data_IF_935559426675
#
_entry.id   IF_935559426675
#
_cell.length_a   1.000
_cell.length_b   1.000
_cell.length_c   1.000
_cell.angle_alpha   90.00
_cell.angle_beta   90.00
_cell.angle_gamma   90.00
#
_symmetry.space_group_name_H-M   'P 1'
#
loop_
_entity.id
_entity.type
_entity.pdbx_description
1 polymer ?
#
# COMPACT_ATOMS: atom_id res chain seq x y z
N UNK A 1 12.34 46.81 33.77
CA UNK A 1 10.86 47.15 33.67
C UNK A 1 10.95 46.58 32.35
N UNK A 2 10.02 44.87 32.46
CA UNK A 2 9.66 43.84 31.43
C UNK A 2 8.54 44.90 30.16
N UNK A 3 8.53 45.10 29.15
CA UNK A 3 7.77 45.64 28.34
C UNK A 3 6.74 44.17 28.36
N UNK A 4 5.51 44.42 28.02
CA UNK A 4 4.69 43.96 27.85
C UNK A 4 4.11 43.40 26.26
N UNK A 5 3.87 43.10 25.64
CA UNK A 5 3.26 42.42 24.28
C UNK A 5 2.35 43.41 24.21
N UNK A 6 2.25 44.01 23.29
CA UNK A 6 1.37 44.79 22.27
C UNK A 6 -0.09 43.86 21.80
N UNK A 7 -0.92 44.40 21.84
CA UNK A 7 -2.45 43.28 21.85
C UNK A 7 -2.70 43.16 19.96
N UNK A 8 -2.10 44.06 18.86
CA UNK A 8 -1.45 43.96 17.46
C UNK A 8 -0.75 42.27 17.78
N UNK A 9 0.48 42.80 18.32
CA UNK A 9 1.22 41.52 18.42
C UNK A 9 0.84 40.06 18.77
N UNK A 10 0.07 40.05 19.87
CA UNK A 10 -0.64 38.93 20.40
C UNK A 10 -1.48 38.33 19.32
N UNK A 11 -2.32 39.39 18.44
CA UNK A 11 -3.19 39.20 17.59
C UNK A 11 -2.34 38.21 15.62
N UNK A 12 -1.65 39.21 15.83
CA UNK A 12 -0.51 38.55 14.68
C UNK A 12 0.06 37.02 15.22
N UNK A 13 0.70 37.17 16.37
CA UNK A 13 1.19 35.36 16.89
C UNK A 13 -0.04 34.81 16.83
N UNK A 14 -1.33 34.73 17.29
CA UNK A 14 -2.21 34.08 16.71
C UNK A 14 -2.51 33.29 15.61
N UNK A 15 -2.96 34.84 14.45
CA UNK A 15 -2.55 34.25 13.49
C UNK A 15 -2.21 33.58 12.56
N UNK A 16 -0.71 33.93 13.02
CA UNK A 16 0.34 32.98 12.25
C UNK A 16 0.59 31.30 12.63
N UNK A 17 0.63 31.30 14.14
CA UNK A 17 0.34 29.73 14.81
C UNK A 17 -0.89 29.08 14.19
N UNK A 18 -2.31 29.76 14.14
CA UNK A 18 -3.53 29.05 13.59
C UNK A 18 -3.33 29.03 12.36
N UNK A 19 -2.46 29.66 10.93
CA UNK A 19 -1.87 28.98 9.94
C UNK A 19 -1.23 27.99 9.60
N UNK A 20 0.05 27.82 10.53
CA UNK A 20 1.34 27.14 10.99
C UNK A 20 0.22 25.70 11.20
N UNK A 21 -0.69 25.43 12.03
CA UNK A 21 -1.43 24.64 12.50
C UNK A 21 -1.92 23.94 11.48
N UNK A 22 -2.81 24.44 10.97
CA UNK A 22 -3.86 24.33 9.62
C UNK A 22 -2.67 23.14 8.39
N UNK A 23 -1.47 23.65 8.15
CA UNK A 23 -0.76 23.72 7.62
C UNK A 23 -0.25 22.10 8.04
N UNK A 24 0.46 22.13 8.95
CA UNK A 24 0.97 20.71 9.95
C UNK A 24 -0.19 19.87 9.48
N UNK A 25 -1.41 20.18 9.84
CA UNK A 25 -2.52 18.80 9.96
C UNK A 25 -2.76 18.42 8.30
N UNK A 26 -2.49 19.44 7.51
CA UNK A 26 -3.14 19.11 6.11
C UNK A 26 -2.17 18.10 5.41
N UNK A 27 -0.51 18.04 5.99
CA UNK A 27 0.09 17.97 6.07
C UNK A 27 0.35 15.88 6.57
N UNK A 28 0.01 16.15 8.03
CA UNK A 28 -0.28 14.82 8.40
C UNK A 28 -1.31 13.74 7.58
N UNK A 29 -2.43 14.81 7.41
CA UNK A 29 -3.35 13.74 6.15
C UNK A 29 -2.63 13.46 5.24
N UNK A 30 -2.26 13.99 4.91
CA UNK A 30 -1.50 13.42 3.40
C UNK A 30 -0.41 12.36 3.58
N UNK A 31 -0.26 12.60 4.71
CA UNK A 31 1.01 11.32 4.73
C UNK A 31 0.24 10.23 5.23
N UNK A 32 -1.08 10.41 6.10
CA UNK A 32 -2.01 9.58 6.73
C UNK A 32 -2.36 7.98 5.80
N UNK A 33 -3.08 9.42 4.74
CA UNK A 33 -3.62 8.67 3.38
C UNK A 33 -2.84 8.23 2.47
N UNK A 34 -1.40 8.57 2.26
CA UNK A 34 -0.23 7.32 1.71
C UNK A 34 0.04 6.38 2.56
N UNK A 35 0.33 6.71 4.13
CA UNK A 35 0.29 5.16 4.23
C UNK A 35 -0.67 4.28 4.54
N UNK A 36 -1.85 4.77 4.65
CA UNK A 36 -3.03 3.44 4.16
C UNK A 36 -3.38 3.05 2.65
N UNK A 37 -2.89 3.77 1.61
CA UNK A 37 -3.02 3.52 0.50
C UNK A 37 -1.25 2.80 0.15
N UNK A 38 -0.30 2.42 1.22
CA UNK A 38 0.65 2.16 0.60
C UNK A 38 0.65 0.88 1.48
N UNK A 39 -0.10 0.36 2.55
CA UNK A 39 -0.58 -0.59 3.26
C UNK A 39 -1.94 -1.25 2.70
N UNK A 40 -2.63 -0.95 1.87
CA UNK A 40 -3.60 -1.85 1.48
C UNK A 40 -2.79 -2.27 -0.03
N UNK A 41 -1.91 -1.72 -0.71
CA UNK A 41 -1.67 -1.62 -1.69
C UNK A 41 -0.52 -3.01 -1.56
N UNK A 42 0.16 -3.35 -0.56
CA UNK A 42 1.15 -4.07 0.06
C UNK A 42 0.22 -5.32 0.24
N UNK A 43 -0.61 -5.44 1.25
CA UNK A 43 -1.25 -6.42 1.54
C UNK A 43 -1.96 -6.87 0.19
N UNK A 44 -2.51 -6.02 -0.72
CA UNK A 44 -2.91 -6.91 -1.76
C UNK A 44 -1.59 -7.81 -2.90
N UNK A 45 -0.54 -6.95 -2.71
CA UNK A 45 0.46 -7.24 -3.46
C UNK A 45 1.26 -8.74 -2.80
N UNK A 46 1.59 -8.53 -1.26
CA UNK A 46 1.40 -10.10 -0.74
C UNK A 46 0.63 -11.05 -1.42
N UNK A 47 -0.61 -10.82 -1.13
CA UNK A 47 -1.84 -11.96 -1.65
C UNK A 47 -1.52 -12.27 -2.37
N UNK A 48 -0.76 -11.35 -3.89
CA UNK A 48 -0.88 -11.71 -5.08
C UNK A 48 0.54 -12.74 -5.30
N UNK A 49 1.28 -12.49 -4.40
CA UNK A 49 2.60 -13.32 -4.25
C UNK A 49 2.47 -15.05 -4.21
N UNK A 50 2.03 -15.77 -3.09
CA UNK A 50 1.13 -16.87 -3.40
C UNK A 50 1.00 -17.46 -4.59
N UNK A 51 0.54 -16.88 -5.39
CA UNK A 51 -0.27 -17.28 -6.84
C UNK A 51 0.39 -16.88 -8.41
N UNK A 52 1.99 -16.04 -7.84
CA UNK A 52 2.55 -15.40 -9.48
C UNK A 52 2.87 -16.79 -10.23
N UNK A 53 2.18 -16.83 -10.88
CA UNK A 53 2.71 -17.22 -12.14
C UNK A 53 2.74 -15.88 -13.44
N UNK A 54 3.43 -15.54 -14.26
CA UNK A 54 3.81 -14.53 -15.26
C UNK A 54 2.08 -14.21 -15.93
N UNK A 55 1.57 -15.44 -15.89
CA UNK A 55 0.16 -15.28 -16.51
C UNK A 55 -0.85 -14.72 -15.95
N UNK A 56 -0.48 -14.91 -14.58
CA UNK A 56 -1.33 -13.72 -13.26
C UNK A 56 -2.11 -12.26 -14.02
N UNK A 57 -1.00 -11.44 -14.66
CA UNK A 57 -1.21 -10.45 -15.22
C UNK A 57 -2.78 -10.32 -16.18
N UNK A 58 -2.54 -11.47 -16.57
CA UNK A 58 -4.00 -11.58 -17.53
C UNK A 58 -4.88 -11.69 -16.38
N UNK A 59 -5.31 -11.54 -15.20
CA UNK A 59 -6.37 -11.45 -14.61
C UNK A 59 -6.89 -10.68 -13.73
N UNK A 60 -5.98 -9.24 -13.71
CA UNK A 60 -6.39 -8.01 -13.62
C UNK A 60 -7.76 -7.69 -13.51
N UNK A 61 -8.27 -7.33 -12.75
CA UNK A 61 -9.85 -7.13 -11.94
C UNK A 61 -10.55 -8.55 -12.22
N UNK A 62 -10.42 -9.24 -12.80
CA UNK A 62 -10.96 -10.58 -12.35
C UNK A 62 -11.08 -11.04 -10.95
N UNK A 63 -12.42 -11.77 -10.74
CA UNK A 63 -12.45 -12.70 -9.63
C UNK A 63 -12.02 -14.40 -10.77
N UNK A 64 -10.97 -14.66 -9.72
CA UNK A 64 -10.79 -16.18 -10.13
C UNK A 64 -10.43 -16.96 -8.42
N UNK A 65 -10.72 -18.65 -9.24
CA UNK A 65 -10.33 -19.69 -7.80
C UNK A 65 -8.71 -19.79 -7.93
N UNK A 66 -8.41 -20.37 -6.74
CA UNK A 66 -7.08 -20.48 -6.40
C UNK A 66 -6.87 -21.89 -7.56
N UNK A 67 -7.59 -22.52 -7.63
CA UNK A 67 -7.22 -23.71 -9.13
C UNK A 67 -7.32 -23.51 -10.18
N UNK A 68 -7.68 -22.14 -10.43
CA UNK A 68 -7.65 -21.48 -12.15
C UNK A 68 -6.10 -20.79 -11.94
N UNK A 69 -5.75 -20.13 -11.19
CA UNK A 69 -4.53 -19.81 -10.74
C UNK A 69 -3.51 -20.38 -10.37
N UNK A 70 -3.78 -21.48 -9.78
CA UNK A 70 -2.21 -22.44 -9.84
C UNK A 70 -2.26 -23.79 -10.64
N UNK A 71 -3.43 -23.95 -11.36
CA UNK A 71 -3.38 -24.84 -12.48
C UNK A 71 -2.66 -23.97 -13.64
N UNK A 72 -0.99 -24.42 -13.86
CA UNK A 72 0.08 -23.77 -14.90
C UNK A 72 0.02 -24.68 -15.54
N UNK A 73 0.76 -24.51 -16.70
CA UNK A 73 1.69 -25.55 -17.69
C UNK A 73 2.85 -26.43 -16.86
N UNK A 74 3.34 -25.62 -15.61
CA UNK A 74 4.46 -26.27 -15.02
C UNK A 74 3.67 -27.06 -13.84
N UNK A 75 2.62 -26.72 -13.49
CA UNK A 75 1.80 -26.84 -12.27
C UNK A 75 0.50 -27.76 -12.45
N UNK A 76 -0.12 -29.35 -12.03
CA UNK A 76 -1.08 -29.99 -12.00
C UNK A 76 -1.59 -30.52 -11.09
N UNK A 77 -2.98 -30.21 -10.62
CA UNK A 77 -3.31 -30.50 -9.43
C UNK A 77 -4.46 -32.05 -9.99
N UNK A 78 -3.76 -33.40 -9.62
CA UNK A 78 -4.98 -34.79 -10.25
C UNK A 78 -5.97 -35.04 -9.13
N UNK A 79 -5.62 -34.48 -7.93
CA UNK A 79 -6.47 -34.63 -6.75
C UNK A 79 -7.48 -33.89 -6.90
N UNK A 80 -8.50 -34.93 -6.66
CA UNK A 80 -10.30 -34.49 -6.85
C UNK A 80 -10.90 -33.35 -6.19
N UNK A 81 -9.92 -34.03 -4.62
CA UNK A 81 -10.89 -33.54 -3.44
C UNK A 81 -9.57 -31.68 -3.44
N UNK A 82 -8.66 -32.12 -3.04
CA UNK A 82 -7.99 -30.58 -3.62
C UNK A 82 -8.12 -30.02 -4.41
N UNK A 83 -8.82 -30.36 -5.50
CA UNK A 83 -9.24 -29.51 -6.52
C UNK A 83 -10.82 -28.87 -6.29
N UNK A 84 -11.22 -29.44 -5.54
CA UNK A 84 -12.57 -29.11 -4.96
C UNK A 84 -12.26 -27.92 -3.74
N UNK A 85 -11.11 -28.42 -3.13
CA UNK A 85 -11.36 -27.15 -1.89
C UNK A 85 -10.56 -25.70 -2.49
N UNK A 86 -9.62 -25.92 -3.72
CA UNK A 86 -9.13 -24.69 -4.05
C UNK A 86 -10.14 -23.94 -5.01
N UNK A 87 -11.17 -24.81 -5.80
CA UNK A 87 -11.82 -23.82 -5.88
C UNK A 87 -13.28 -23.39 -5.24
N UNK A 88 -12.98 -23.79 -4.13
CA UNK A 88 -14.09 -22.74 -3.18
C UNK A 88 -13.25 -21.45 -2.76
N UNK A 89 -11.76 -21.57 -3.11
CA UNK A 89 -11.54 -20.36 -2.61
C UNK A 89 -11.37 -19.34 -3.83
N UNK A 90 -12.28 -18.46 -3.41
CA UNK A 90 -12.06 -17.70 -4.97
C UNK A 90 -12.12 -16.20 -4.14
N UNK A 91 -11.44 -15.15 -5.41
CA UNK A 91 -10.80 -13.78 -4.59
C UNK A 91 -10.71 -13.06 -5.98
N UNK A 92 -10.72 -11.69 -5.96
CA UNK A 92 -10.46 -10.81 -6.85
C UNK A 92 -8.82 -10.62 -7.10
N UNK A 93 -8.31 -10.74 -8.52
CA UNK A 93 -7.03 -10.67 -8.87
C UNK A 93 -6.59 -9.00 -8.88
N UNK A 94 -6.10 -8.36 -7.84
CA UNK A 94 -5.76 -6.55 -8.10
C UNK A 94 -4.26 -6.57 -8.78
N UNK A 95 -3.85 -6.04 -9.23
CA UNK A 95 -2.03 -5.78 -9.63
C UNK A 95 -2.61 -4.39 -9.51
N UNK A 96 -1.62 -3.96 -8.40
CA UNK A 96 -1.69 -2.53 -8.64
C UNK A 96 -0.07 -1.81 -9.37
N UNK A 97 -0.97 -0.52 -9.95
CA UNK A 97 0.13 0.02 -11.23
C UNK A 97 1.28 0.46 -10.54
N UNK A 98 2.39 0.46 -11.59
CA UNK A 98 3.94 0.29 -10.80
C UNK A 98 3.61 2.03 -10.13
N UNK A 99 4.36 1.84 -8.78
CA UNK A 99 4.99 3.32 -7.84
C UNK A 99 6.17 4.28 -8.64
N UNK A 100 5.63 5.25 -9.48
CA UNK A 100 6.61 5.90 -9.75
C UNK A 100 6.98 6.80 -8.87
N UNK A 101 8.10 5.87 -8.02
CA UNK A 101 8.93 6.99 -7.05
C UNK A 101 9.48 8.37 -7.84
N UNK A 102 8.95 9.78 -7.51
CA UNK A 102 9.68 10.81 -7.57
C UNK A 102 11.17 10.45 -6.95
N UNK A 103 11.82 11.32 -7.38
CA UNK A 103 13.07 11.04 -7.01
C UNK A 103 13.47 11.79 -5.36
N UNK A 104 12.40 12.83 -4.93
CA UNK A 104 12.24 13.65 -3.72
C UNK A 104 11.01 13.07 -2.82
N UNK A 105 10.50 12.36 -3.50
CA UNK A 105 9.47 11.59 -1.97
C UNK A 105 10.27 11.02 -1.11
N UNK A 106 10.54 11.86 0.01
CA UNK A 106 10.97 11.51 1.20
C UNK A 106 9.95 10.68 2.05
N UNK A 107 9.39 9.96 2.14
CA UNK A 107 8.26 9.61 2.98
C UNK A 107 8.65 8.65 4.40
N UNK A 108 8.12 9.58 5.33
CA UNK A 108 8.62 9.42 6.85
C UNK A 108 8.25 7.98 7.13
N UNK A 109 8.70 7.04 6.27
CA UNK A 109 8.24 5.31 6.44
C UNK A 109 9.34 4.77 6.42
N UNK A 110 9.28 3.69 7.50
CA UNK A 110 10.89 2.55 7.08
C UNK A 110 9.56 1.08 6.21
N UNK A 111 10.04 1.67 4.98
CA UNK A 111 9.58 0.55 3.79
C UNK A 111 10.66 -1.16 4.19
N UNK A 112 9.76 -1.81 4.57
CA UNK A 112 10.61 -3.34 4.40
C UNK A 112 10.61 -3.73 3.25
N UNK A 113 11.01 -4.25 2.68
CA UNK A 113 11.04 -5.19 1.34
C UNK A 113 11.41 -6.74 1.48
N UNK A 114 10.29 -7.32 1.36
CA UNK A 114 9.90 -9.17 1.52
C UNK A 114 10.46 -9.53 -0.42
N UNK A 115 11.76 -9.57 -1.20
CA UNK A 115 11.82 -9.95 -2.74
C UNK A 115 11.35 -10.88 -2.52
N UNK A 116 10.28 -11.63 -3.07
CA UNK A 116 9.87 -12.70 -3.03
C UNK A 116 10.39 -13.43 -4.26
N UNK A 117 10.14 -12.79 -5.05
CA UNK A 117 10.76 -13.16 -7.07
C UNK A 117 11.23 -11.93 -7.60
N UNK A 118 12.38 -12.46 -7.81
CA UNK A 118 13.27 -11.03 -8.46
C UNK A 118 12.36 -9.87 -8.68
N UNK A 119 11.80 -10.27 -10.04
CA UNK A 119 11.23 -9.31 -11.42
C UNK A 119 9.68 -8.94 -11.00
N UNK A 120 9.00 -9.72 -10.04
CA UNK A 120 7.57 -9.89 -9.14
C UNK A 120 7.89 -9.40 -8.06
N UNK A 121 8.03 -8.36 -7.24
CA UNK A 121 8.36 -8.01 -6.15
C UNK A 121 6.51 -7.99 -5.51
N UNK A 122 6.55 -8.79 -4.53
CA UNK A 122 5.61 -8.48 -3.84
C UNK A 122 6.22 -7.50 -2.46
N UNK A 123 5.63 -6.17 -2.34
CA UNK A 123 6.10 -5.20 -1.46
C UNK A 123 5.56 -5.19 -0.19
N UNK A 124 5.62 -5.75 0.75
CA UNK A 124 5.18 -5.99 2.16
C UNK A 124 5.66 -4.20 3.09
N UNK A 125 5.11 -3.25 2.78
CA UNK A 125 5.14 -1.91 3.83
C UNK A 125 4.32 -2.06 5.05
N UNK A 126 5.22 -2.22 5.99
CA UNK A 126 5.19 -2.35 7.48
C UNK A 126 5.04 -0.69 8.04
N UNK A 127 4.20 -0.19 8.14
CA UNK A 127 3.89 1.07 9.11
C UNK A 127 4.58 1.13 10.54
N UNK A 128 5.74 1.56 10.95
CA UNK A 128 6.26 1.80 12.79
C UNK A 128 5.61 3.12 12.87
N UNK A 129 4.66 3.30 13.41
CA UNK A 129 3.94 4.79 13.66
C UNK A 129 4.97 5.16 14.95
#
# INVERSE_FOLDING_TARGET
MRKAFTIIEVMVSVLLISVVILAIIQMQKQTKDMALYLSDRGKNELSNTLFLDKSISKYNKSKKDAYTIIQTQSFHINDDEAKKILKNISRTINISDPLIMGEEQIIPVNINYIMLKKQYSARFIHFTL
#
